data_IF_506198857363
#
_entry.id   IF_506198857363
#
_cell.length_a   1.000
_cell.length_b   1.000
_cell.length_c   1.000
_cell.angle_alpha   90.00
_cell.angle_beta   90.00
_cell.angle_gamma   90.00
#
_symmetry.space_group_name_H-M   'P 1'
#
loop_
_entity.id
_entity.type
_entity.pdbx_description
1 polymer ?
#
# COMPACT_ATOMS: atom_id res chain seq x y z
N UNK A 1 -8.72 -27.91 28.56
CA UNK A 1 -9.34 -26.94 27.92
C UNK A 1 -8.58 -25.55 28.37
N UNK A 2 -7.27 -25.01 27.87
CA UNK A 2 -6.49 -23.90 27.74
C UNK A 2 -7.13 -23.16 27.77
N UNK A 3 -7.35 -22.21 28.12
CA UNK A 3 -8.03 -20.38 28.22
C UNK A 3 -6.73 -19.82 27.38
N UNK A 4 -6.67 -19.82 26.11
CA UNK A 4 -6.17 -18.94 25.52
C UNK A 4 -6.37 -17.93 26.11
N UNK A 5 -5.29 -16.71 27.45
CA UNK A 5 -5.52 -15.31 27.54
C UNK A 5 -5.32 -14.64 26.78
N UNK A 6 -6.40 -13.67 26.40
CA UNK A 6 -6.45 -12.87 24.74
C UNK A 6 -4.98 -11.94 25.87
N UNK A 7 -3.88 -11.98 25.12
CA UNK A 7 -2.85 -10.80 24.97
C UNK A 7 -3.36 -9.51 24.64
N UNK A 8 -3.43 -8.61 25.60
CA UNK A 8 -3.81 -7.71 25.77
C UNK A 8 -2.65 -6.49 23.77
N UNK A 9 -3.55 -6.23 22.88
CA UNK A 9 -2.23 -5.60 21.61
C UNK A 9 -1.43 -4.99 22.43
N UNK A 10 -0.10 -5.08 21.99
CA UNK A 10 1.28 -4.39 22.51
C UNK A 10 0.79 -2.83 22.20
N UNK A 11 1.33 -1.87 22.74
CA UNK A 11 1.21 -0.61 22.29
C UNK A 11 1.34 -0.34 21.02
N UNK A 12 2.36 -1.11 20.20
CA UNK A 12 2.75 -0.53 18.70
C UNK A 12 1.72 -1.43 17.67
N UNK A 13 1.21 -2.70 18.00
CA UNK A 13 0.33 -3.13 17.55
C UNK A 13 -1.38 -2.47 17.77
N UNK A 14 -1.48 -1.78 18.64
CA UNK A 14 -2.68 -0.37 18.87
C UNK A 14 -2.26 0.31 18.21
N UNK A 15 -1.35 0.65 18.03
CA UNK A 15 -1.12 2.67 17.23
C UNK A 15 -1.60 2.14 15.45
N UNK A 16 -0.79 0.53 15.50
CA UNK A 16 -0.75 0.17 14.01
C UNK A 16 -2.48 -0.07 13.35
N UNK A 17 -3.20 -0.52 14.42
CA UNK A 17 -4.40 -1.12 13.82
C UNK A 17 -5.44 0.24 13.97
N UNK A 18 -5.20 1.62 14.82
CA UNK A 18 -5.67 2.27 14.28
C UNK A 18 -5.65 3.38 13.30
N UNK A 19 -3.68 3.86 13.05
CA UNK A 19 -3.79 4.13 11.62
C UNK A 19 -4.05 3.16 10.82
N UNK A 20 -4.14 1.86 10.63
CA UNK A 20 -4.99 0.92 9.68
C UNK A 20 -6.31 1.17 9.21
N UNK A 21 -7.18 1.26 10.33
CA UNK A 21 -8.67 1.65 10.50
C UNK A 21 -8.75 3.33 9.29
N UNK A 22 -7.78 4.15 9.81
CA UNK A 22 -7.57 5.61 9.35
C UNK A 22 -7.55 5.76 7.71
N UNK A 23 -6.31 4.80 7.31
CA UNK A 23 -6.20 4.49 6.28
C UNK A 23 -7.01 3.93 5.24
N UNK A 24 -7.75 3.11 5.67
CA UNK A 24 -8.72 2.45 5.05
C UNK A 24 -10.15 3.50 4.75
N UNK A 25 -10.72 4.22 5.68
CA UNK A 25 -10.98 5.13 5.47
C UNK A 25 -10.93 6.15 4.43
N UNK A 26 -9.22 7.07 4.87
CA UNK A 26 -8.99 7.41 3.20
C UNK A 26 -8.73 6.81 1.85
N UNK A 27 -8.93 5.69 2.05
CA UNK A 27 -8.94 4.89 0.57
C UNK A 27 -10.12 4.77 0.25
N UNK A 28 -11.08 4.54 0.99
CA UNK A 28 -13.04 5.06 0.69
C UNK A 28 -13.01 6.51 0.28
N UNK A 29 -12.36 6.94 0.96
CA UNK A 29 -12.56 8.85 0.52
C UNK A 29 -12.18 9.02 -1.08
N UNK A 30 -10.78 8.61 -0.85
CA UNK A 30 -10.27 8.57 -2.58
C UNK A 30 -10.91 7.96 -3.67
N UNK A 31 -11.60 6.88 -3.49
CA UNK A 31 -12.57 6.40 -4.64
C UNK A 31 -13.87 6.78 -4.76
N UNK A 32 -14.44 7.44 -2.99
CA UNK A 32 -15.60 8.12 -3.59
C UNK A 32 -15.56 9.63 -4.68
N UNK A 33 -14.28 10.51 -4.02
CA UNK A 33 -13.70 11.49 -4.97
C UNK A 33 -14.00 11.40 -6.88
N UNK A 34 -13.42 10.05 -6.90
CA UNK A 34 -13.37 9.58 -8.06
C UNK A 34 -14.66 9.12 -8.95
N UNK A 35 -15.86 8.69 -7.95
CA UNK A 35 -16.82 8.35 -8.52
C UNK A 35 -17.97 9.75 -8.69
N UNK A 36 -17.17 10.71 -7.92
CA UNK A 36 -18.25 12.35 -8.55
C UNK A 36 -17.27 12.80 -9.07
N UNK A 37 -16.13 12.28 -10.31
CA UNK A 37 -15.26 13.10 -10.76
C UNK A 37 -14.60 14.69 -10.14
N UNK A 38 -14.22 14.58 -8.78
CA UNK A 38 -13.42 15.85 -7.89
C UNK A 38 -12.39 15.05 -8.01
N UNK A 39 -11.35 15.69 -9.28
CA UNK A 39 -9.94 16.01 -9.15
C UNK A 39 -9.38 16.67 -7.68
N UNK A 40 -9.50 17.60 -7.72
CA UNK A 40 -9.37 18.38 -6.58
C UNK A 40 -9.31 17.56 -5.62
N UNK A 41 -10.42 16.83 -4.44
CA UNK A 41 -10.82 16.23 -3.80
C UNK A 41 -9.74 15.04 -3.70
N UNK A 42 -9.65 14.18 -4.72
CA UNK A 42 -8.83 13.10 -4.94
C UNK A 42 -7.33 13.40 -4.59
N UNK A 43 -6.85 14.73 -4.97
CA UNK A 43 -5.20 15.11 -5.18
C UNK A 43 -5.06 15.26 -3.52
N UNK A 44 -6.23 15.70 -2.84
CA UNK A 44 -6.59 16.18 -1.34
C UNK A 44 -6.12 14.87 -0.07
N UNK A 45 -7.39 14.11 -0.57
CA UNK A 45 -7.60 13.16 -0.37
C UNK A 45 -6.28 11.63 -0.31
N UNK A 46 -6.08 11.76 -1.58
CA UNK A 46 -4.63 10.54 -1.57
C UNK A 46 -3.53 11.25 -1.10
N UNK A 47 -3.05 12.72 -0.69
CA UNK A 47 -2.07 12.92 -0.11
C UNK A 47 -2.21 12.64 1.43
N UNK A 48 -3.48 12.79 2.19
CA UNK A 48 -3.70 12.01 3.62
C UNK A 48 -3.31 11.07 3.62
N UNK A 49 -3.98 9.92 2.56
CA UNK A 49 -3.60 8.50 2.29
C UNK A 49 -2.09 8.14 2.57
N UNK A 50 -1.17 8.73 1.72
CA UNK A 50 0.41 8.59 1.95
C UNK A 50 0.85 9.40 3.27
N UNK A 51 0.20 10.24 3.90
CA UNK A 51 0.42 10.72 5.21
C UNK A 51 0.40 9.58 6.29
N UNK A 52 -0.66 9.09 6.03
CA UNK A 52 -1.25 8.06 7.16
C UNK A 52 -0.14 6.28 6.97
N UNK A 53 0.18 6.48 5.32
CA UNK A 53 0.92 5.25 5.55
C UNK A 53 1.96 4.78 5.56
N UNK A 54 2.64 6.72 5.47
CA UNK A 54 4.02 6.79 6.03
C UNK A 54 4.17 6.60 7.61
N UNK A 55 2.96 7.08 8.41
CA UNK A 55 3.06 7.34 9.69
C UNK A 55 2.77 5.59 9.88
N UNK A 56 2.82 4.43 9.35
CA UNK A 56 2.14 3.08 9.42
C UNK A 56 3.83 2.76 9.62
N UNK A 57 4.73 2.84 8.17
CA UNK A 57 6.14 2.71 7.78
C UNK A 57 7.04 3.09 9.09
N UNK A 58 6.87 3.94 9.60
CA UNK A 58 7.42 4.97 10.90
C UNK A 58 7.24 4.08 12.04
N UNK A 59 6.02 3.23 11.97
CA UNK A 59 5.73 2.74 13.63
C UNK A 59 6.18 0.93 13.03
N UNK A 60 6.41 0.83 11.85
CA UNK A 60 6.70 -0.76 11.29
C UNK A 60 8.75 -0.44 11.56
N UNK A 61 9.15 0.48 11.52
CA UNK A 61 10.70 0.66 11.19
C UNK A 61 11.07 0.46 9.81
N UNK A 62 10.10 0.65 9.13
CA UNK A 62 10.52 0.92 7.64
C UNK A 62 10.75 2.59 7.16
N UNK A 63 11.55 2.94 6.35
CA UNK A 63 11.87 3.63 5.97
C UNK A 63 11.07 4.36 4.46
N UNK A 64 10.78 5.57 4.68
CA UNK A 64 10.62 6.13 3.28
C UNK A 64 10.81 5.41 1.97
N UNK A 65 11.83 6.46 2.19
CA UNK A 65 12.88 6.04 0.94
C UNK A 65 13.17 4.87 0.65
N UNK A 66 13.38 3.54 1.27
CA UNK A 66 13.66 1.91 1.33
C UNK A 66 12.02 1.87 0.17
N UNK A 67 10.72 2.37 0.40
CA UNK A 67 9.73 1.75 0.02
C UNK A 67 9.59 2.34 -1.61
N UNK A 68 10.29 3.53 -1.20
CA UNK A 68 10.05 4.67 -2.77
C UNK A 68 11.28 4.05 -3.87
N UNK A 69 12.50 3.19 -2.83
CA UNK A 69 13.56 2.46 -3.76
C UNK A 69 13.18 1.54 -4.32
N UNK A 70 12.02 0.70 -3.73
CA UNK A 70 11.67 -0.53 -4.21
C UNK A 70 10.65 -0.43 -5.16
N UNK A 71 9.68 1.04 -5.23
CA UNK A 71 9.05 1.16 -5.94
C UNK A 71 9.69 1.66 -7.53
N UNK A 72 11.03 2.18 -7.48
CA UNK A 72 11.83 2.72 -8.95
C UNK A 72 11.84 1.27 -9.22
N UNK A 73 12.64 0.46 -8.53
CA UNK A 73 13.02 -0.93 -9.03
C UNK A 73 12.17 -1.98 -9.55
N UNK A 74 10.41 -1.55 -8.78
CA UNK A 74 9.61 -2.31 -9.74
C UNK A 74 9.56 -1.53 -11.33
N UNK A 75 9.31 -0.50 -10.96
CA UNK A 75 9.07 0.28 -12.33
C UNK A 75 10.07 -0.06 -13.24
N UNK A 76 11.47 0.19 -13.13
CA UNK A 76 12.32 0.14 -13.96
C UNK A 76 12.98 -1.18 -14.45
N UNK A 77 12.32 -2.64 -13.40
CA UNK A 77 11.83 -3.89 -14.01
C UNK A 77 10.98 -4.24 -14.92
N UNK A 78 9.94 -3.50 -14.82
CA UNK A 78 8.77 -3.44 -15.47
C UNK A 78 9.33 -2.84 -17.14
N UNK A 79 10.03 -1.81 -17.12
CA UNK A 79 10.45 -1.22 -18.18
C UNK A 79 11.56 -2.43 -19.33
N UNK A 80 12.48 -2.99 -18.52
CA UNK A 80 13.34 -4.00 -19.19
C UNK A 80 13.03 -4.86 -19.82
N UNK A 81 11.35 -5.33 -18.83
CA UNK A 81 11.02 -5.98 -19.46
C UNK A 81 9.97 -6.31 -20.84
N UNK A 82 9.39 -4.86 -21.13
CA UNK A 82 8.78 -4.47 -22.00
C UNK A 82 10.29 -4.34 -23.15
N UNK A 83 11.09 -3.75 -22.87
CA UNK A 83 12.12 -3.75 -24.22
C UNK A 83 12.86 -4.68 -24.62
N UNK A 84 13.19 -5.56 -23.88
CA UNK A 84 13.62 -7.05 -23.96
C UNK A 84 12.47 -8.10 -24.83
N UNK A 85 10.84 -7.73 -25.07
CA UNK A 85 10.57 -8.29 -25.65
C UNK A 85 9.44 -9.39 -24.92
N UNK A 86 10.37 -9.84 -23.55
CA UNK A 86 9.67 -10.98 -22.35
C UNK A 86 8.18 -10.56 -21.86
N UNK A 87 7.17 -10.56 -22.94
CA UNK A 87 5.84 -10.70 -22.19
C UNK A 87 6.14 -11.86 -21.32
N UNK A 88 5.61 -11.61 -20.15
CA UNK A 88 5.60 -13.04 -19.56
C UNK A 88 4.09 -13.53 -19.75
N UNK A 89 4.78 -14.34 -21.03
CA UNK A 89 3.58 -14.99 -21.69
C UNK A 89 2.98 -16.45 -20.12
N UNK A 90 2.41 -16.31 -19.21
CA UNK A 90 1.95 -17.88 -18.58
C UNK A 90 0.35 -17.97 -19.05
N UNK A 91 0.24 -18.85 -20.20
CA UNK A 91 -1.18 -19.15 -20.19
C UNK A 91 -2.40 -18.15 -20.37
N UNK A 92 -2.33 -17.18 -20.82
CA UNK A 92 -3.51 -16.49 -21.27
C UNK A 92 -4.23 -15.16 -20.79
N UNK A 93 -3.67 -15.49 -19.61
CA UNK A 93 -4.55 -14.48 -18.42
C UNK A 93 -3.68 -13.30 -17.67
N UNK A 94 -3.76 -12.80 -17.86
CA UNK A 94 -2.76 -11.50 -16.91
C UNK A 94 -2.89 -11.52 -15.65
N UNK A 95 -1.83 -11.99 -14.96
CA UNK A 95 -1.87 -12.07 -13.62
C UNK A 95 -0.97 -11.01 -13.04
N UNK A 96 -1.13 -10.13 -12.66
CA UNK A 96 -0.22 -9.56 -11.38
C UNK A 96 0.80 -10.14 -10.76
N UNK A 97 2.55 -10.72 -11.21
CA UNK A 97 2.83 -11.40 -10.46
C UNK A 97 3.45 -10.48 -9.58
N UNK A 98 3.15 -11.62 -8.12
CA UNK A 98 3.99 -10.96 -6.97
C UNK A 98 5.65 -11.01 -7.40
N UNK A 99 6.57 -9.48 -6.91
CA UNK A 99 7.60 -9.87 -7.23
C UNK A 99 7.97 -10.13 -6.17
N UNK A 100 9.44 -10.90 -5.90
CA UNK A 100 9.94 -11.42 -4.67
C UNK A 100 10.28 -10.55 -3.45
#
# INVERSE_FOLDING_TARGET
>A
MVRQEGASPSPKKRKVIKLANRLGASATTCILDVLVNDRPGLMRDSAVFMDILEKIWKVCDVEASEVWAELDHRLKLAEDMRATGTRVRKGGRIRSTKLP
#
